data_IF_436487300995
#
_entry.id   IF_436487300995
#
_cell.length_a   1.000
_cell.length_b   1.000
_cell.length_c   1.000
_cell.angle_alpha   90.00
_cell.angle_beta   90.00
_cell.angle_gamma   90.00
#
_symmetry.space_group_name_H-M   'P 1'
#
loop_
_entity.id
_entity.type
_entity.pdbx_description
1 polymer ?
#
# COMPACT_ATOMS: atom_id res chain seq x y z
N UNK A 1 13.83 28.40 -20.38
CA UNK A 1 13.17 28.32 -19.29
C UNK A 1 13.54 26.62 -18.38
N UNK A 2 14.51 26.27 -18.92
CA UNK A 2 14.95 24.71 -18.89
C UNK A 2 15.66 24.31 -17.74
N UNK A 3 15.88 24.28 -16.77
CA UNK A 3 17.20 24.33 -15.54
C UNK A 3 16.74 23.00 -15.06
N UNK A 4 18.33 22.40 -14.41
CA UNK A 4 18.41 21.11 -14.60
C UNK A 4 17.34 20.96 -13.35
N UNK A 5 16.77 19.25 -13.25
CA UNK A 5 15.61 19.47 -12.02
C UNK A 5 16.76 19.40 -10.71
N UNK A 6 18.26 18.59 -10.84
CA UNK A 6 18.93 18.91 -9.73
C UNK A 6 19.29 17.31 -9.80
N UNK A 7 20.07 16.96 -9.21
CA UNK A 7 20.63 15.35 -9.21
C UNK A 7 19.48 14.41 -7.93
N UNK A 8 19.11 15.68 -6.76
CA UNK A 8 18.44 14.72 -5.53
C UNK A 8 17.18 15.38 -5.76
N UNK A 9 16.20 14.24 -5.98
CA UNK A 9 14.75 14.54 -6.18
C UNK A 9 14.44 13.89 -4.35
N UNK A 10 13.76 14.56 -3.87
CA UNK A 10 13.41 14.32 -2.52
C UNK A 10 11.63 14.88 -2.32
N UNK A 11 10.95 14.09 -1.25
CA UNK A 11 9.42 14.57 -0.88
C UNK A 11 8.54 13.53 -1.04
N UNK A 12 7.41 14.43 -0.36
CA UNK A 12 6.20 12.64 -0.60
C UNK A 12 5.56 12.94 -1.97
N UNK A 13 4.89 12.09 -2.46
CA UNK A 13 4.03 12.21 -3.35
C UNK A 13 3.53 13.27 -3.38
N UNK A 14 3.79 13.87 -4.48
CA UNK A 14 3.37 15.39 -5.18
C UNK A 14 2.90 15.32 -6.31
N UNK A 15 2.61 14.70 -6.83
CA UNK A 15 1.22 14.49 -8.12
C UNK A 15 0.93 12.99 -8.32
N UNK A 16 -0.17 12.39 -8.37
CA UNK A 16 -0.81 11.51 -8.56
C UNK A 16 -1.97 11.69 -9.91
N UNK A 17 -2.21 10.59 -10.45
CA UNK A 17 -3.23 10.47 -11.87
C UNK A 17 -4.02 9.13 -11.58
N UNK A 18 -5.12 9.19 -11.94
CA UNK A 18 -6.53 8.26 -12.04
C UNK A 18 -6.08 8.04 -13.07
N UNK A 19 -6.69 6.87 -13.61
CA UNK A 19 -7.48 6.46 -14.56
C UNK A 19 -8.81 5.42 -14.91
N UNK A 20 -9.34 6.90 -15.20
CA UNK A 20 -10.75 6.88 -14.93
C UNK A 20 -11.64 5.92 -16.36
N UNK A 21 -10.72 5.26 -17.13
CA UNK A 21 -10.94 4.41 -17.78
C UNK A 21 -10.88 2.69 -17.99
N UNK A 22 -9.82 2.80 -16.78
CA UNK A 22 -9.32 1.58 -16.39
C UNK A 22 -10.52 0.77 -16.05
N UNK A 23 -10.76 -0.80 -15.77
CA UNK A 23 -11.57 -1.55 -15.60
C UNK A 23 -11.31 -2.04 -14.14
N UNK A 24 -9.88 -1.87 -13.66
CA UNK A 24 -9.84 -1.92 -12.00
C UNK A 24 -9.68 -0.72 -11.71
N UNK A 25 -9.48 -0.30 -10.65
CA UNK A 25 -9.44 0.89 -9.90
C UNK A 25 -7.73 1.09 -9.65
N UNK A 26 -7.42 1.86 -10.22
CA UNK A 26 -5.81 2.22 -10.46
C UNK A 26 -4.96 3.46 -10.36
N UNK A 27 -4.05 3.80 -9.55
CA UNK A 27 -3.32 5.00 -9.63
C UNK A 27 -1.98 4.87 -9.93
N UNK A 28 -1.45 6.20 -10.70
CA UNK A 28 0.38 6.14 -10.70
C UNK A 28 0.30 7.18 -10.05
N UNK A 29 1.66 7.61 -9.13
CA UNK A 29 2.03 8.43 -8.33
C UNK A 29 3.22 8.83 -8.59
N UNK A 30 4.05 10.13 -8.72
CA UNK A 30 5.49 9.70 -8.46
C UNK A 30 5.24 9.63 -7.07
N UNK A 31 6.57 9.14 -6.58
CA UNK A 31 7.22 9.04 -5.56
C UNK A 31 8.81 9.59 -4.98
N UNK A 32 9.26 10.38 -4.27
CA UNK A 32 10.33 10.85 -4.08
C UNK A 32 11.29 9.90 -3.37
N UNK A 33 11.66 9.01 -3.62
CA UNK A 33 12.45 7.80 -3.35
C UNK A 33 13.09 7.60 -4.68
N UNK A 34 13.68 8.23 -5.73
CA UNK A 34 15.01 7.42 -6.50
C UNK A 34 16.04 6.30 -6.07
N UNK A 35 15.93 5.43 -6.94
CA UNK A 35 17.52 4.25 -6.57
C UNK A 35 18.18 5.10 -6.68
N UNK A 36 19.50 5.49 -5.91
CA UNK A 36 20.72 5.95 -6.88
C UNK A 36 21.31 4.83 -7.82
N UNK A 37 21.03 5.11 -9.73
CA UNK A 37 21.76 4.19 -10.53
C UNK A 37 22.83 5.12 -11.18
N UNK A 38 24.44 4.10 -11.11
CA UNK A 38 25.35 5.00 -11.62
C UNK A 38 25.73 5.33 -12.98
N UNK A 39 25.78 6.20 -13.18
CA UNK A 39 25.77 6.66 -14.65
C UNK A 39 24.45 7.16 -15.10
N UNK A 40 22.76 7.37 -14.22
CA UNK A 40 21.54 7.91 -14.43
C UNK A 40 21.76 9.03 -14.01
N UNK A 41 21.74 9.84 -14.78
CA UNK A 41 21.83 11.59 -14.32
C UNK A 41 20.06 11.85 -13.85
N UNK A 42 19.26 11.80 -14.94
CA UNK A 42 17.51 11.75 -14.87
C UNK A 42 17.20 11.43 -14.31
N UNK A 43 16.41 10.68 -13.60
CA UNK A 43 15.72 9.61 -12.91
C UNK A 43 14.20 10.46 -12.34
N UNK A 44 13.38 9.31 -12.04
CA UNK A 44 11.86 9.48 -11.75
C UNK A 44 11.72 8.39 -11.03
N UNK A 45 11.00 8.37 -9.57
CA UNK A 45 10.12 6.83 -9.17
C UNK A 45 9.22 7.56 -9.59
N UNK A 46 8.30 6.31 -10.08
CA UNK A 46 6.62 6.22 -10.33
C UNK A 46 6.36 5.18 -9.55
N UNK A 47 5.24 4.78 -9.22
CA UNK A 47 4.58 3.77 -8.43
C UNK A 47 3.04 3.34 -8.51
N UNK A 48 2.85 2.30 -9.41
CA UNK A 48 1.57 2.01 -9.85
C UNK A 48 0.78 1.01 -8.79
N UNK A 49 -0.65 1.57 -8.39
CA UNK A 49 -1.22 0.28 -7.37
C UNK A 49 -2.32 0.80 -7.45
N UNK A 50 -3.30 -0.17 -7.43
CA UNK A 50 -4.46 -0.58 -7.21
C UNK A 50 -5.15 -1.65 -6.89
N UNK A 51 -6.59 -1.85 -7.14
CA UNK A 51 -7.76 -3.07 -5.92
C UNK A 51 -7.37 -4.18 -6.86
N UNK A 52 -6.79 -5.01 -6.41
CA UNK A 52 -6.69 -6.57 -6.18
C UNK A 52 -7.58 -7.20 -5.06
N UNK A 53 -8.02 -8.21 -5.85
CA UNK A 53 -8.58 -8.99 -4.72
C UNK A 53 -7.81 -9.58 -3.44
N UNK A 54 -8.46 -9.52 -2.36
CA UNK A 54 -7.89 -9.93 -0.87
C UNK A 54 -7.57 -11.61 -0.95
N UNK A 55 -6.78 -12.11 -1.59
CA UNK A 55 -6.41 -13.47 -1.70
C UNK A 55 -5.10 -14.35 -0.88
N UNK A 56 -4.32 -13.18 -0.35
CA UNK A 56 -3.73 -13.24 0.97
C UNK A 56 -3.66 -13.91 2.10
N UNK A 57 -3.05 -14.57 2.45
CA UNK A 57 -3.06 -15.27 3.66
C UNK A 57 -1.88 -15.46 4.89
N UNK A 58 -2.47 -15.56 6.04
CA UNK A 58 -1.00 -15.80 6.98
C UNK A 58 -1.27 -17.21 7.68
N UNK A 59 0.35 -17.73 7.88
CA UNK A 59 -0.20 -18.88 8.54
C UNK A 59 0.70 -18.95 9.62
N UNK A 60 0.83 -19.41 10.70
CA UNK A 60 1.60 -19.44 11.65
C UNK A 60 3.21 -20.87 11.48
N UNK A 61 3.84 -21.19 11.54
CA UNK A 61 4.97 -21.83 11.33
C UNK A 61 5.44 -22.46 12.49
N UNK A 62 5.21 -23.28 13.54
CA UNK A 62 6.11 -23.72 14.40
C UNK A 62 7.05 -24.38 14.79
N UNK A 63 7.24 -24.57 13.34
CA UNK A 63 8.92 -25.19 13.47
C UNK A 63 10.17 -23.90 13.05
N UNK A 64 9.72 -22.78 12.90
CA UNK A 64 10.84 -21.43 12.70
C UNK A 64 10.12 -20.33 13.80
N UNK A 65 8.85 -20.61 14.40
CA UNK A 65 8.44 -19.39 15.15
C UNK A 65 7.85 -18.53 14.25
N UNK A 66 7.31 -18.49 13.19
CA UNK A 66 6.94 -17.32 12.33
C UNK A 66 5.73 -17.21 11.63
N UNK A 67 5.22 -15.75 11.23
CA UNK A 67 4.05 -16.22 10.68
C UNK A 67 4.19 -15.80 9.26
N UNK A 68 4.26 -16.91 8.12
CA UNK A 68 3.93 -16.94 6.43
C UNK A 68 3.14 -16.15 6.07
N UNK A 69 3.41 -15.44 4.88
CA UNK A 69 2.56 -14.72 4.03
C UNK A 69 2.43 -15.97 2.89
N UNK A 70 1.43 -16.39 2.78
CA UNK A 70 0.87 -17.27 1.21
C UNK A 70 0.39 -15.96 0.25
N UNK A 71 0.97 -15.65 -0.71
CA UNK A 71 0.59 -14.35 -1.47
C UNK A 71 0.26 -15.17 -2.91
N UNK A 72 -1.04 -15.51 -3.46
CA UNK A 72 -1.16 -16.59 -4.74
C UNK A 72 -0.37 -15.46 -5.84
N UNK A 73 0.41 -16.63 -6.73
CA UNK A 73 1.12 -16.26 -7.81
C UNK A 73 0.28 -15.55 -9.03
N UNK A 74 0.64 -14.27 -9.97
CA UNK A 74 -0.64 -14.20 -10.62
C UNK A 74 -1.51 -12.94 -10.03
N UNK A 75 -1.69 -13.48 -9.00
CA UNK A 75 -3.29 -12.62 -8.17
C UNK A 75 -3.52 -10.94 -8.41
N UNK A 76 -2.14 -10.46 -8.99
CA UNK A 76 -2.38 -8.90 -9.23
C UNK A 76 -1.77 -8.95 -10.98
N UNK A 77 -1.56 -10.30 -11.72
CA UNK A 77 -1.33 -10.01 -12.98
C UNK A 77 -2.03 -9.04 -14.31
N UNK A 78 -3.46 -8.89 -13.73
CA UNK A 78 -4.20 -8.35 -14.60
C UNK A 78 -4.52 -6.78 -14.23
N UNK A 79 -4.20 -6.33 -12.78
CA UNK A 79 -3.52 -4.90 -12.74
C UNK A 79 -2.26 -4.31 -12.78
N UNK A 80 -1.25 -5.52 -12.86
CA UNK A 80 -0.09 -5.03 -13.16
C UNK A 80 -0.01 -4.96 -14.71
N UNK A 81 -0.44 -5.73 -15.50
CA UNK A 81 -0.65 -5.09 -16.85
C UNK A 81 -0.84 -3.89 -17.73
N UNK A 82 -2.07 -3.50 -16.81
CA UNK A 82 -2.87 -2.24 -16.93
C UNK A 82 -1.54 -1.05 -16.41
N UNK A 83 -1.10 -1.29 -15.14
CA UNK A 83 -0.41 -0.57 -14.92
C UNK A 83 0.96 0.03 -16.19
N UNK A 84 1.60 -1.18 -15.93
CA UNK A 84 3.07 -1.71 -17.20
C UNK A 84 2.20 -0.51 -18.15
N UNK A 85 1.03 -1.02 -18.98
CA UNK A 85 0.79 -0.18 -20.43
C UNK A 85 0.60 1.14 -20.38
N UNK A 86 0.45 1.91 -18.97
CA UNK A 86 -0.08 3.15 -18.54
C UNK A 86 1.51 3.69 -18.76
N UNK A 87 2.49 3.50 -17.51
CA UNK A 87 3.47 3.70 -17.55
C UNK A 87 4.59 3.76 -18.45
N UNK A 88 4.59 2.69 -19.57
CA UNK A 88 5.18 2.89 -20.61
C UNK A 88 4.88 4.15 -21.38
N UNK A 89 3.50 4.11 -21.32
CA UNK A 89 3.01 5.85 -22.66
C UNK A 89 3.08 6.75 -22.07
N UNK A 90 2.86 6.84 -20.26
CA UNK A 90 4.17 8.23 -19.76
C UNK A 90 5.34 8.22 -20.45
N UNK A 91 6.18 7.27 -20.01
CA UNK A 91 7.63 7.43 -20.56
C UNK A 91 7.64 7.73 -21.94
N UNK A 92 6.94 6.97 -22.78
CA UNK A 92 7.20 7.04 -24.68
C UNK A 92 6.80 9.02 -24.40
N UNK A 93 5.39 8.71 -24.24
CA UNK A 93 5.21 10.68 -24.17
C UNK A 93 6.04 11.52 -23.76
N UNK A 94 7.00 10.95 -22.78
CA UNK A 94 7.47 12.14 -21.81
C UNK A 94 9.18 12.35 -22.58
N UNK A 95 8.85 10.95 -23.79
CA UNK A 95 10.83 10.78 -24.77
C UNK A 95 11.56 10.06 -23.73
N UNK A 96 11.42 9.34 -22.56
CA UNK A 96 11.60 8.52 -21.47
C UNK A 96 11.36 6.94 -21.72
N UNK A 97 12.55 5.96 -21.04
CA UNK A 97 12.15 4.92 -20.99
C UNK A 97 12.15 4.15 -19.52
N UNK A 98 10.79 3.42 -19.43
CA UNK A 98 10.46 2.46 -17.59
C UNK A 98 11.38 1.32 -17.95
N UNK A 99 12.31 2.30 -16.63
CA UNK A 99 13.04 0.92 -15.98
C UNK A 99 12.19 0.18 -14.73
N UNK A 100 11.40 -1.30 -14.87
CA UNK A 100 10.18 -2.10 -14.16
C UNK A 100 11.18 -2.28 -13.16
N UNK A 101 11.11 -2.19 -11.62
CA UNK A 101 11.71 -2.58 -10.46
C UNK A 101 11.03 -3.84 -10.14
N UNK A 102 9.67 -4.50 -10.76
CA UNK A 102 9.02 -5.27 -10.18
C UNK A 102 9.64 -7.02 -10.51
N UNK A 103 10.33 -6.21 -12.25
CA UNK A 103 11.45 -7.66 -12.63
C UNK A 103 12.31 -7.95 -11.77
N UNK A 104 12.63 -7.23 -10.80
CA UNK A 104 13.89 -7.74 -10.20
C UNK A 104 13.63 -8.27 -8.42
N UNK A 105 12.01 -7.74 -8.23
CA UNK A 105 11.71 -7.95 -6.54
C UNK A 105 10.37 -7.28 -6.68
N UNK A 106 9.41 -8.46 -6.74
CA UNK A 106 7.94 -8.06 -6.36
C UNK A 106 7.77 -7.75 -5.03
N UNK A 107 6.73 -6.41 -4.98
CA UNK A 107 6.67 -5.87 -3.52
C UNK A 107 5.70 -4.97 -3.17
N UNK A 108 4.97 -4.58 -2.69
CA UNK A 108 4.10 -3.92 -2.33
C UNK A 108 4.85 -3.05 -0.79
N UNK A 109 4.30 -1.39 -0.75
CA UNK A 109 4.73 -0.71 0.10
C UNK A 109 3.36 -0.17 1.40
N UNK A 110 2.04 -0.94 0.41
CA UNK A 110 0.65 -0.56 1.28
C UNK A 110 0.40 -1.61 1.56
N UNK A 111 1.37 -2.46 2.53
CA UNK A 111 0.26 -4.12 2.96
C UNK A 111 -0.27 -3.60 4.12
N UNK A 112 -1.58 -4.20 3.93
CA UNK A 112 -2.89 -4.13 4.66
C UNK A 112 -3.95 -5.20 4.92
N UNK A 113 -4.40 -5.53 6.20
CA UNK A 113 -5.25 -6.78 6.07
C UNK A 113 -3.95 -7.89 7.08
N UNK A 114 -5.07 -8.72 7.94
CA UNK A 114 -4.04 -9.91 8.39
C UNK A 114 -5.05 -10.15 9.47
N UNK A 115 -5.52 -8.95 9.92
CA UNK A 115 -6.55 -8.84 11.28
C UNK A 115 -7.79 -8.30 10.84
N UNK A 116 -8.54 -8.73 9.97
CA UNK A 116 -9.58 -7.73 9.37
C UNK A 116 -10.78 -7.33 10.07
N UNK A 117 -11.67 -6.10 10.12
CA UNK A 117 -12.43 -5.42 10.99
C UNK A 117 -13.99 -6.22 10.25
N UNK A 118 -14.02 -6.37 11.29
CA UNK A 118 -16.06 -7.59 11.23
C UNK A 118 -15.61 -8.96 10.88
N UNK A 119 -14.62 -9.58 11.20
CA UNK A 119 -13.91 -10.87 11.58
C UNK A 119 -13.20 -11.01 12.59
N UNK A 120 -12.01 -10.61 12.71
CA UNK A 120 -11.12 -10.76 13.82
C UNK A 120 -11.35 -9.41 15.03
N UNK A 121 -11.51 -8.43 14.39
CA UNK A 121 -11.54 -7.50 15.41
C UNK A 121 -12.99 -7.01 14.81
N UNK A 122 -13.62 -6.50 16.09
CA UNK A 122 -14.85 -5.36 15.76
C UNK A 122 -14.61 -4.22 15.11
N UNK A 123 -15.43 -2.83 14.71
CA UNK A 123 -15.34 -1.66 13.91
C UNK A 123 -14.63 -1.07 14.95
N UNK A 124 -14.04 -0.86 15.78
CA UNK A 124 -13.11 -0.08 16.68
C UNK A 124 -11.78 -0.80 17.22
N UNK A 125 -11.77 -1.94 16.47
CA UNK A 125 -10.30 -2.37 16.43
C UNK A 125 -10.35 -3.55 17.88
N UNK A 126 -11.16 -3.56 18.52
CA UNK A 126 -11.61 -4.66 19.66
C UNK A 126 -10.96 -6.20 19.21
N UNK A 127 -10.59 -6.81 19.87
CA UNK A 127 -10.13 -8.40 19.33
C UNK A 127 -11.37 -8.84 19.73
N UNK A 128 -12.05 -9.95 18.89
CA UNK A 128 -13.03 -10.71 19.64
C UNK A 128 -12.75 -11.52 20.59
N UNK A 129 -13.43 -12.13 21.59
CA UNK A 129 -13.22 -12.84 22.84
C UNK A 129 -12.27 -12.21 23.80
N UNK A 130 -11.83 -11.09 23.29
CA UNK A 130 -10.35 -10.65 24.47
C UNK A 130 -10.13 -9.28 24.31
N UNK A 131 -10.85 -9.26 25.51
CA UNK A 131 -11.05 -7.66 26.71
C UNK A 131 -9.52 -7.63 26.63
N UNK A 132 -9.62 -6.11 26.37
CA UNK A 132 -8.22 -5.36 26.66
C UNK A 132 -7.27 -5.17 25.79
N UNK A 133 -7.79 -6.12 24.42
CA UNK A 133 -6.66 -6.65 23.48
C UNK A 133 -7.32 -6.16 22.23
N UNK A 134 -6.63 -4.87 21.79
CA UNK A 134 -6.84 -3.94 20.56
C UNK A 134 -5.56 -4.12 19.21
N UNK A 135 -6.34 -3.91 17.89
CA UNK A 135 -5.91 -3.62 16.45
C UNK A 135 -6.16 -2.44 16.03
N UNK A 136 -4.65 -1.59 16.20
CA UNK A 136 -5.10 0.31 15.87
C UNK A 136 -4.67 0.09 14.13
N UNK A 137 -3.47 -1.07 13.77
CA UNK A 137 -2.87 -0.37 12.61
C UNK A 137 -3.67 -0.96 11.23
N UNK A 138 -2.86 -0.91 9.97
CA UNK A 138 -3.03 -1.42 8.89
C UNK A 138 -3.70 -2.86 8.34
N UNK A 139 -3.13 -3.41 9.93
CA UNK A 139 -3.40 -4.99 9.67
C UNK A 139 -5.29 -5.14 9.47
N UNK A 140 -6.26 -4.54 10.17
CA UNK A 140 -7.24 -4.35 10.39
C UNK A 140 -8.15 -3.73 9.11
N UNK A 141 -8.03 -3.19 7.95
CA UNK A 141 -7.63 -2.75 6.69
C UNK A 141 -8.09 -3.79 5.62
N UNK A 142 -9.56 -4.22 5.48
CA UNK A 142 -9.80 -5.47 4.31
C UNK A 142 -9.26 -5.55 3.40
N UNK A 143 -7.31 -5.28 2.93
CA UNK A 143 -7.21 -5.37 1.76
C UNK A 143 -6.26 -4.12 0.97
N UNK A 144 -7.57 -3.17 1.16
CA UNK A 144 -7.55 -2.54 0.31
C UNK A 144 -8.00 -0.81 0.94
N UNK A 145 -7.36 0.43 0.82
CA UNK A 145 -8.03 1.78 0.84
C UNK A 145 -8.31 2.25 -0.76
N UNK A 146 -8.85 1.53 -1.50
CA UNK A 146 -9.41 2.26 -2.73
C UNK A 146 -8.52 3.10 -3.74
N UNK A 147 -7.40 2.29 -3.86
CA UNK A 147 -5.99 3.02 -5.13
C UNK A 147 -5.87 3.77 -4.24
N UNK A 148 -5.51 3.97 -2.89
CA UNK A 148 -5.22 5.13 -2.36
C UNK A 148 -3.61 5.44 -1.45
N UNK A 149 -3.14 6.06 -1.11
CA UNK A 149 -2.31 5.89 0.03
C UNK A 149 -2.62 5.48 1.03
N UNK A 150 -2.73 4.62 1.72
CA UNK A 150 -2.87 4.38 3.35
C UNK A 150 -3.22 5.16 4.75
N UNK A 151 -2.32 5.75 4.46
CA UNK A 151 -1.66 6.13 6.11
C UNK A 151 -2.40 7.07 6.62
N UNK A 152 -3.04 7.99 5.86
CA UNK A 152 -4.10 8.75 6.41
C UNK A 152 -5.63 8.27 6.79
N UNK A 153 -6.05 7.33 6.07
CA UNK A 153 -6.82 6.14 6.52
C UNK A 153 -6.77 5.39 7.34
N UNK A 154 -5.32 5.18 7.74
CA UNK A 154 -4.94 4.33 9.34
C UNK A 154 -4.91 4.75 10.27
N UNK A 155 -4.21 6.28 10.37
CA UNK A 155 -4.80 7.39 11.06
C UNK A 155 -5.79 7.65 11.94
N UNK A 156 -6.78 8.07 10.62
CA UNK A 156 -7.89 8.16 10.71
C UNK A 156 -9.28 7.14 11.43
N UNK A 157 -8.80 5.74 11.40
CA UNK A 157 -9.00 4.48 11.56
C UNK A 157 -8.88 4.72 13.40
N UNK A 158 -7.56 4.64 13.53
CA UNK A 158 -6.63 4.94 15.08
C UNK A 158 -7.34 5.64 16.22
N UNK A 159 -7.89 6.80 15.43
CA UNK A 159 -8.25 8.11 16.03
C UNK A 159 -10.20 7.63 16.47
N UNK A 160 -10.29 7.40 15.62
CA UNK A 160 -11.92 6.96 15.77
C UNK A 160 -11.69 5.62 16.62
N UNK A 161 -10.85 4.72 16.81
CA UNK A 161 -11.43 3.39 17.42
C UNK A 161 -10.83 4.25 19.04
N UNK A 162 -9.48 5.13 19.33
CA UNK A 162 -9.40 6.07 20.59
C UNK A 162 -10.12 6.33 21.06
N UNK A 163 -10.81 7.57 20.61
CA UNK A 163 -12.53 7.97 20.98
C UNK A 163 -13.60 7.40 21.48
N UNK A 164 -13.34 5.77 21.35
CA UNK A 164 -14.47 4.79 21.97
C UNK A 164 -13.50 4.03 23.02
N UNK A 165 -12.79 3.57 22.71
CA UNK A 165 -11.79 2.63 23.58
C UNK A 165 -11.51 3.68 25.10
N UNK A 166 -10.53 4.25 24.94
CA UNK A 166 -10.67 5.62 26.20
C UNK A 166 -11.82 5.84 27.17
N UNK A 167 -12.70 6.06 26.40
CA UNK A 167 -14.41 6.44 26.99
C UNK A 167 -15.07 4.81 27.84
N UNK A 168 -15.15 3.85 26.79
CA UNK A 168 -15.70 3.20 27.43
C UNK A 168 -15.20 1.91 27.70
N UNK A 169 -13.35 1.85 27.96
CA UNK A 169 -13.08 0.60 28.13
C UNK A 169 -11.89 0.26 29.22
N UNK A 170 -11.12 1.93 28.79
CA UNK A 170 -9.70 2.31 30.18
C UNK A 170 -10.41 2.57 31.52
N UNK A 171 -9.87 1.88 32.32
CA UNK A 171 -10.14 1.43 33.66
C UNK A 171 -11.99 0.45 34.13
N UNK A 172 -12.06 -0.17 32.93
CA UNK A 172 -12.98 -0.88 33.35
C UNK A 172 -12.62 -2.19 32.89
N UNK A 173 -11.50 -2.64 32.57
CA UNK A 173 -10.94 -4.10 32.51
C UNK A 173 -10.22 -3.85 33.47
N UNK A 174 -9.99 -5.05 34.24
CA UNK A 174 -9.51 -5.19 36.19
C UNK A 174 -10.78 -5.08 36.70
#
# INVERSE_FOLDING_TARGET
MWQDPGAVQGGPACVGATDTTSPIPLKIIHAGAPPLIAGIQRLMTVVGFGIVPAVGTWAYDTATDDAVLTWPVGADTALQTLISARMTGLALTGGGVMIDTNLTENSTWHALGGVPMGSAVDLTGRVVGHRGLYVLDGARIPGSTGACNPSMTIAALAEHSMSRIVTQDVGTIF
#
